data_IF_046524037945
#
_entry.id   IF_046524037945
#
_cell.length_a   1.000
_cell.length_b   1.000
_cell.length_c   1.000
_cell.angle_alpha   90.00
_cell.angle_beta   90.00
_cell.angle_gamma   90.00
#
_symmetry.space_group_name_H-M   'P 1'
#
loop_
_entity.id
_entity.type
_entity.pdbx_description
1 polymer ?
#
# COMPACT_ATOMS: atom_id res chain seq x y z
N UNK A 1 7.72 -13.22 -13.53
CA UNK A 1 7.61 -11.66 -13.04
C UNK A 1 6.31 -11.61 -13.76
N UNK A 2 4.95 -11.78 -13.17
CA UNK A 2 3.71 -11.52 -13.52
C UNK A 2 3.03 -9.28 -13.66
N UNK A 3 3.25 -9.27 -14.84
CA UNK A 3 3.35 -7.96 -14.87
C UNK A 3 1.80 -7.92 -15.23
N UNK A 4 0.45 -8.07 -14.04
CA UNK A 4 -0.55 -7.87 -14.09
C UNK A 4 -1.06 -6.32 -13.57
N UNK A 5 -0.81 -5.37 -14.78
CA UNK A 5 -1.71 -4.50 -14.68
C UNK A 5 -3.45 -4.19 -14.90
N UNK A 6 -3.51 -4.28 -13.54
CA UNK A 6 -4.99 -3.85 -13.44
C UNK A 6 -5.46 -2.77 -12.92
N UNK A 7 -5.91 -2.43 -13.73
CA UNK A 7 -6.99 -0.76 -14.00
C UNK A 7 -7.97 -1.27 -13.21
N UNK A 8 -8.35 -0.35 -12.03
CA UNK A 8 -9.68 -0.55 -11.78
C UNK A 8 -9.89 1.23 -11.79
N UNK A 9 -10.82 1.69 -11.85
CA UNK A 9 -11.15 3.38 -12.33
C UNK A 9 -10.78 3.93 -10.61
N UNK A 10 -10.05 3.73 -9.76
CA UNK A 10 -9.38 4.24 -8.53
C UNK A 10 -8.15 3.72 -8.56
N UNK A 11 -7.45 2.59 -9.24
CA UNK A 11 -6.32 2.31 -8.58
C UNK A 11 -5.54 2.02 -9.81
N UNK A 12 -4.01 1.65 -10.09
CA UNK A 12 -3.75 1.12 -10.42
C UNK A 12 -2.25 -0.03 -9.96
N UNK A 13 -2.60 -1.35 -10.12
CA UNK A 13 -1.89 -2.31 -9.50
C UNK A 13 -0.77 -2.62 -10.52
N UNK A 14 0.38 -2.89 -9.19
CA UNK A 14 1.38 -3.65 -10.04
C UNK A 14 1.78 -5.08 -9.03
N UNK A 15 1.89 -6.15 -9.73
CA UNK A 15 2.42 -7.34 -8.64
C UNK A 15 4.42 -7.69 -8.90
N UNK A 16 4.47 -7.74 -7.80
CA UNK A 16 5.90 -8.25 -7.65
C UNK A 16 6.18 -9.50 -7.18
N UNK A 17 6.77 -10.37 -7.03
CA UNK A 17 7.11 -11.65 -6.31
C UNK A 17 5.72 -12.59 -6.03
N UNK A 18 5.26 -13.09 -7.83
CA UNK A 18 4.15 -13.94 -7.27
C UNK A 18 2.99 -13.27 -6.48
N UNK A 19 3.09 -11.84 -6.83
CA UNK A 19 1.66 -11.34 -6.06
C UNK A 19 2.22 -11.35 -4.11
N UNK A 20 3.19 -11.65 -3.67
CA UNK A 20 3.65 -11.24 -2.49
C UNK A 20 3.77 -10.22 -1.98
N UNK A 21 4.13 -8.80 -2.77
CA UNK A 21 4.22 -7.41 -3.13
C UNK A 21 3.43 -7.03 -4.04
N UNK A 22 3.21 -6.22 -3.55
CA UNK A 22 1.41 -5.33 -4.77
C UNK A 22 2.16 -3.59 -4.23
N UNK A 23 2.33 -2.91 -5.63
CA UNK A 23 2.30 -1.62 -5.41
C UNK A 23 0.87 -0.98 -6.19
N UNK A 24 0.57 -0.01 -5.71
CA UNK A 24 -0.78 0.16 -5.51
C UNK A 24 -0.66 1.39 -5.38
N UNK A 25 -1.45 2.30 -6.95
CA UNK A 25 -1.16 3.94 -7.12
C UNK A 25 -2.51 4.38 -7.38
N UNK A 26 -3.13 4.97 -6.33
CA UNK A 26 -4.34 5.45 -6.15
C UNK A 26 -4.13 6.63 -7.18
N UNK A 27 -6.06 6.70 -7.72
CA UNK A 27 -6.09 7.76 -8.51
C UNK A 27 -6.01 9.17 -7.65
N UNK A 28 -5.22 9.71 -8.39
CA UNK A 28 -5.55 11.16 -7.79
C UNK A 28 -6.85 12.58 -8.78
N UNK A 29 -7.59 12.62 -8.27
CA UNK A 29 -9.15 13.86 -8.74
C UNK A 29 -8.11 15.41 -8.13
N UNK A 30 -7.66 16.12 -9.36
CA UNK A 30 -7.35 16.93 -9.35
C UNK A 30 -8.20 18.20 -9.63
N UNK A 31 -8.40 19.38 -8.50
CA UNK A 31 -9.16 20.65 -8.69
C UNK A 31 -8.21 21.76 -8.99
N UNK A 32 -8.59 22.64 -8.80
CA UNK A 32 -7.81 24.62 -8.75
C UNK A 32 -7.38 24.32 -7.03
N UNK A 33 -7.79 23.25 -6.21
CA UNK A 33 -6.56 23.27 -4.52
C UNK A 33 -6.26 22.53 -4.57
N UNK A 34 -5.80 21.70 -5.43
CA UNK A 34 -4.92 20.78 -5.71
C UNK A 34 -5.64 19.49 -5.88
N UNK A 35 -5.21 18.08 -4.91
CA UNK A 35 -6.24 16.68 -5.67
C UNK A 35 -6.74 16.11 -4.09
N UNK A 36 -7.84 15.49 -4.85
CA UNK A 36 -8.18 14.18 -3.71
C UNK A 36 -8.45 12.74 -4.25
N UNK A 37 -7.33 11.61 -3.54
CA UNK A 37 -7.43 10.35 -3.46
C UNK A 37 -8.10 9.34 -2.72
N UNK A 38 -8.66 8.61 -2.67
CA UNK A 38 -9.03 7.63 -1.99
C UNK A 38 -7.58 6.38 -1.81
N UNK A 39 -7.07 6.26 -0.90
CA UNK A 39 -5.62 5.53 -0.57
C UNK A 39 -5.76 4.28 -0.25
N UNK A 40 -7.06 4.06 1.15
CA UNK A 40 -7.24 2.87 1.11
C UNK A 40 -9.04 2.73 1.20
N UNK A 41 -9.54 1.39 0.60
CA UNK A 41 -10.73 1.02 1.01
C UNK A 41 -10.50 -0.14 1.33
N UNK A 42 -11.47 -0.86 2.01
CA UNK A 42 -11.34 -2.36 2.65
C UNK A 42 -12.14 -2.97 1.69
N UNK A 43 -13.37 -3.05 1.34
CA UNK A 43 -13.84 -3.85 0.36
C UNK A 43 -13.05 -4.14 -1.04
N UNK A 44 -12.59 -3.00 -1.46
CA UNK A 44 -11.92 -3.08 -2.86
C UNK A 44 -10.50 -3.79 -2.67
N UNK A 45 -9.58 -3.86 -0.95
CA UNK A 45 -8.43 -4.58 -1.37
C UNK A 45 -9.03 -5.79 -1.13
N UNK A 46 -10.08 -6.21 -0.19
CA UNK A 46 -10.27 -7.15 0.31
C UNK A 46 -10.83 -7.96 -1.65
N UNK A 47 -11.69 -7.42 -1.97
CA UNK A 47 -12.45 -8.30 -2.95
C UNK A 47 -11.65 -8.25 -4.59
N UNK A 48 -10.90 -7.08 -5.01
CA UNK A 48 -10.10 -6.84 -5.74
C UNK A 48 -8.79 -7.00 -5.82
N UNK A 49 -7.72 -6.97 -4.86
CA UNK A 49 -6.38 -6.73 -4.36
C UNK A 49 -6.59 -8.45 -3.94
N UNK A 50 -7.57 -9.00 -3.45
CA UNK A 50 -7.08 -10.27 -2.49
C UNK A 50 -6.89 -9.94 -1.10
N UNK A 51 -6.44 -8.80 -1.13
CA UNK A 51 -5.58 -8.75 0.47
C UNK A 51 -6.69 -9.00 1.89
N UNK A 52 -6.34 -10.32 2.26
CA UNK A 52 -7.22 -10.46 3.36
C UNK A 52 -6.97 -10.00 4.69
N UNK A 53 -5.87 -9.27 5.17
CA UNK A 53 -5.40 -8.94 6.56
C UNK A 53 -6.68 -7.53 6.82
N UNK A 54 -6.73 -7.77 7.61
CA UNK A 54 -7.55 -6.22 8.51
C UNK A 54 -6.38 -5.71 9.01
N UNK A 55 -6.43 -4.47 8.33
CA UNK A 55 -5.02 -3.26 9.33
C UNK A 55 -6.03 -2.79 10.48
N UNK A 56 -5.13 -2.65 11.43
CA UNK A 56 -6.13 -2.08 12.61
C UNK A 56 -5.02 -1.02 13.47
N UNK A 57 -4.08 -1.01 12.94
CA UNK A 57 -3.23 0.00 13.66
C UNK A 57 -1.87 0.62 12.38
N UNK A 58 -2.59 1.95 12.30
CA UNK A 58 -1.71 3.18 11.86
C UNK A 58 -1.05 3.78 12.47
N UNK A 59 0.77 3.90 11.76
CA UNK A 59 1.48 4.49 11.94
C UNK A 59 2.00 5.62 11.15
N UNK A 60 2.98 6.96 11.93
CA UNK A 60 3.10 7.73 11.05
C UNK A 60 4.88 7.96 11.62
N UNK A 61 5.86 7.96 10.63
CA UNK A 61 7.35 8.42 11.01
C UNK A 61 7.58 9.44 10.58
N UNK A 62 8.36 10.26 11.21
CA UNK A 62 8.76 11.56 10.13
C UNK A 62 10.35 11.84 10.71
N UNK A 63 11.45 11.85 10.24
CA UNK A 63 12.46 11.74 9.95
C UNK A 63 13.42 13.38 9.43
N UNK A 64 13.64 14.14 10.62
CA UNK A 64 14.26 15.01 10.57
C UNK A 64 15.01 15.61 9.59
N UNK A 65 16.11 14.58 10.06
CA UNK A 65 17.46 15.13 9.10
C UNK A 65 17.23 13.90 7.45
N UNK A 66 18.08 14.49 6.45
CA UNK A 66 18.10 13.85 5.52
C UNK A 66 18.60 12.28 5.56
N UNK A 67 18.79 11.36 4.82
CA UNK A 67 19.35 10.19 4.92
C UNK A 67 19.19 9.45 6.06
N UNK A 68 18.27 9.51 6.65
CA UNK A 68 18.15 8.97 7.95
C UNK A 68 17.53 7.85 7.71
N UNK A 69 18.17 6.34 8.17
CA UNK A 69 18.13 5.21 8.20
C UNK A 69 17.48 4.63 9.26
N UNK A 70 15.95 4.01 9.01
CA UNK A 70 15.38 3.45 10.46
C UNK A 70 14.96 2.15 9.47
N UNK A 71 15.49 1.14 9.91
CA UNK A 71 15.39 -0.63 9.94
C UNK A 71 16.80 -1.31 9.61
N UNK A 72 16.76 -2.25 9.27
CA UNK A 72 15.40 -2.84 8.68
C UNK A 72 15.01 -3.74 10.30
N UNK A 73 13.64 -3.98 9.94
CA UNK A 73 12.65 -4.38 11.24
C UNK A 73 12.18 -5.23 10.68
N UNK A 74 11.93 -6.46 11.05
CA UNK A 74 10.73 -7.73 10.87
C UNK A 74 10.53 -8.27 12.14
N UNK A 75 9.29 -8.92 11.84
CA UNK A 75 8.90 -9.75 12.88
C UNK A 75 8.61 -11.20 12.26
N UNK A 76 9.27 -12.12 13.32
CA UNK A 76 8.90 -13.62 13.19
C UNK A 76 8.19 -14.24 13.26
N UNK A 77 7.64 -15.36 12.66
CA UNK A 77 6.25 -16.37 13.21
C UNK A 77 6.49 -16.06 15.20
N UNK A 78 5.24 -16.53 15.98
CA UNK A 78 3.48 -15.83 15.40
C UNK A 78 3.70 -14.48 15.11
N UNK A 79 4.57 -13.94 15.24
CA UNK A 79 4.30 -12.22 15.20
C UNK A 79 4.56 -11.13 14.00
N UNK A 80 4.60 -11.88 12.94
CA UNK A 80 4.77 -11.82 11.70
C UNK A 80 3.48 -10.78 11.36
N UNK A 81 3.65 -9.75 10.81
CA UNK A 81 2.72 -8.90 10.29
C UNK A 81 2.29 -8.35 8.68
N UNK A 82 1.73 -8.35 8.66
CA UNK A 82 1.46 -7.81 7.05
C UNK A 82 1.49 -6.06 6.96
N UNK A 83 1.82 -5.52 5.81
CA UNK A 83 2.45 -4.07 6.11
C UNK A 83 1.65 -3.18 4.84
N UNK A 84 1.02 -2.30 5.00
CA UNK A 84 0.94 -1.34 3.75
C UNK A 84 1.42 0.04 4.16
N UNK A 85 2.54 0.63 3.45
CA UNK A 85 3.60 1.24 3.74
C UNK A 85 3.39 2.08 1.87
N UNK A 86 2.70 3.67 3.01
CA UNK A 86 3.00 5.33 1.90
C UNK A 86 4.39 5.83 2.06
#
# INVERSE_FOLDING_TARGET
>A
IRNLNKMSAKYIIKEFFSGSVKLISPKKYKDSRGYFSEVYNKKFYKEILKIKENFIQDNISYSKNKFTIRGMHLQTAPYEQSKLIS
#
